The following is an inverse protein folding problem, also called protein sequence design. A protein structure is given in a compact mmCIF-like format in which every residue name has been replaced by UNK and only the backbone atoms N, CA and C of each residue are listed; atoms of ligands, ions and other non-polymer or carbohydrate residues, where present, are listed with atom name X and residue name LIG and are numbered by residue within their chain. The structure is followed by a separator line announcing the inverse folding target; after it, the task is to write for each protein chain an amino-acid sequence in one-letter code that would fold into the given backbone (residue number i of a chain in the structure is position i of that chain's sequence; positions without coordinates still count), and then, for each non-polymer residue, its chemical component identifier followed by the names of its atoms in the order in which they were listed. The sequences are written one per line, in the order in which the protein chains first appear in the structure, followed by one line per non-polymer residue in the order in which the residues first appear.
data_IF_898693609699
#
_entry.id   IF_898693609699
#
_cell.length_a   1.000
_cell.length_b   1.000
_cell.length_c   1.000
_cell.angle_alpha   90.00
_cell.angle_beta   90.00
_cell.angle_gamma   90.00
#
_symmetry.space_group_name_H-M   'P 1'
#
loop_
_entity.id
_entity.type
_entity.pdbx_description
1 polymer ?
#
# COMPACT_ATOMS: atom_id res chain seq x y z
N UNK A 1 4.83 17.24 13.28
CA UNK A 1 5.32 16.43 12.78
C UNK A 1 6.97 16.33 12.91
N UNK A 2 7.87 15.71 13.25
CA UNK A 2 8.92 15.77 13.27
C UNK A 2 9.70 15.31 12.00
N UNK A 3 10.67 15.68 11.48
CA UNK A 3 11.22 15.65 10.34
C UNK A 3 12.36 15.36 10.51
N UNK A 4 13.38 14.73 9.91
CA UNK A 4 15.09 14.77 9.61
C UNK A 4 15.41 15.97 9.44
N UNK A 5 16.33 16.49 9.86
CA UNK A 5 17.22 17.85 9.53
C UNK A 5 17.88 17.49 8.07
N UNK A 6 18.37 16.43 8.17
CA UNK A 6 19.08 16.61 6.98
C UNK A 6 18.71 16.03 5.39
N UNK A 7 18.87 16.90 4.94
CA UNK A 7 18.62 16.71 3.76
C UNK A 7 19.58 16.40 2.79
N UNK A 8 19.25 15.00 1.18
CA UNK A 8 20.18 14.76 0.73
C UNK A 8 19.20 15.62 -1.16
N UNK A 9 19.76 16.49 -1.70
CA UNK A 9 19.52 16.88 -2.68
C UNK A 9 18.68 16.15 -4.29
N UNK A 10 19.39 15.21 -4.31
CA UNK A 10 19.28 14.33 -5.42
C UNK A 10 17.79 13.47 -5.15
N UNK A 11 17.30 13.44 -3.61
CA UNK A 11 16.24 12.91 -3.45
C UNK A 11 14.93 13.90 -3.10
N UNK A 12 14.89 15.02 -3.65
CA UNK A 12 13.58 15.68 -3.90
C UNK A 12 13.06 15.91 -4.63
N UNK A 13 13.30 15.55 -5.82
CA UNK A 13 12.33 14.69 -6.60
C UNK A 13 11.00 13.67 -6.04
N UNK A 14 11.61 12.53 -5.38
CA UNK A 14 11.04 12.06 -4.76
C UNK A 14 10.59 11.24 -3.13
N UNK A 15 11.51 11.51 -2.39
CA UNK A 15 11.61 11.73 -0.91
C UNK A 15 10.80 13.21 -0.81
N UNK A 16 11.64 13.83 -1.27
CA UNK A 16 11.08 15.42 -1.34
C UNK A 16 9.78 15.54 -1.40
N UNK A 17 9.60 15.46 -2.23
CA UNK A 17 7.63 15.24 -2.83
C UNK A 17 6.76 14.88 -1.67
N UNK A 18 7.50 13.62 -1.36
CA UNK A 18 6.60 12.49 -0.30
C UNK A 18 6.59 13.31 1.23
N UNK A 19 7.51 13.87 1.12
CA UNK A 19 7.53 14.97 2.94
C UNK A 19 6.75 15.92 3.00
N UNK A 20 6.49 16.59 1.62
CA UNK A 20 6.27 17.64 1.31
C UNK A 20 4.15 17.36 1.71
N UNK A 21 4.38 16.49 0.53
CA UNK A 21 2.09 15.98 0.34
C UNK A 21 2.44 15.22 2.14
N UNK A 22 3.38 14.43 2.64
CA UNK A 22 2.92 13.83 3.86
C UNK A 22 2.29 15.68 5.25
N UNK A 23 3.16 16.18 5.28
CA UNK A 23 3.06 17.24 6.04
C UNK A 23 1.59 17.80 5.41
N UNK A 24 1.27 18.08 4.35
CA UNK A 24 0.10 18.98 3.68
C UNK A 24 -0.73 18.05 4.34
N UNK A 25 -1.10 16.90 4.10
CA UNK A 25 -1.93 15.88 4.86
C UNK A 25 -2.10 15.38 6.49
N UNK A 26 -1.02 16.02 6.81
CA UNK A 26 -1.48 15.86 8.37
C UNK A 26 -2.51 16.84 8.91
N UNK A 27 -3.30 15.92 10.22
CA UNK A 27 -4.30 16.13 10.52
C UNK A 27 -5.53 16.76 9.82
N UNK A 28 -5.26 15.86 8.12
CA UNK A 28 -6.68 16.01 7.11
C UNK A 28 -6.50 15.01 6.16
N UNK A 29 -6.20 13.68 6.82
CA UNK A 29 -6.10 12.37 6.76
C UNK A 29 -7.68 12.06 5.98
N UNK A 30 -7.93 11.52 4.98
CA UNK A 30 -9.35 11.13 4.60
C UNK A 30 -9.36 9.72 5.67
N UNK A 31 -10.64 9.71 5.26
CA UNK A 31 -11.42 9.11 6.32
C UNK A 31 -12.34 9.13 7.83
N UNK A 32 -12.47 8.28 8.38
CA UNK A 32 -12.75 8.42 9.90
C UNK A 32 -11.95 7.47 10.36
N UNK A 33 -11.33 8.13 11.75
CA UNK A 33 -10.59 6.71 12.58
C UNK A 33 -11.30 6.70 13.64
N UNK A 34 -12.54 6.67 13.59
CA UNK A 34 -13.48 6.25 14.61
C UNK A 34 -13.86 4.76 14.08
N UNK A 35 -14.14 4.55 13.14
CA UNK A 35 -14.78 3.84 12.15
C UNK A 35 -13.43 3.07 11.98
N UNK A 36 -12.76 3.57 11.63
CA UNK A 36 -11.17 2.74 11.42
C UNK A 36 -10.87 1.59 12.53
N UNK A 37 -10.76 2.28 13.74
CA UNK A 37 -10.58 1.61 15.21
C UNK A 37 -11.76 0.79 15.00
N UNK A 38 -13.09 0.69 15.03
CA UNK A 38 -14.21 -0.43 14.99
C UNK A 38 -14.17 -1.28 14.50
N UNK A 39 -13.68 -1.59 12.68
CA UNK A 39 -13.28 -2.35 12.07
C UNK A 39 -12.00 -3.06 12.28
N UNK A 40 -10.97 -2.46 12.75
CA UNK A 40 -9.93 -3.07 13.06
C UNK A 40 -10.21 -4.42 14.80
N UNK A 41 -10.86 -3.39 15.40
CA UNK A 41 -11.86 -4.25 16.73
C UNK A 41 -12.45 -5.95 15.99
N UNK A 42 -13.63 -5.78 14.91
CA UNK A 42 -14.44 -6.13 14.60
C UNK A 42 -13.44 -7.62 14.12
N UNK A 43 -12.60 -7.14 12.88
CA UNK A 43 -11.44 -7.82 12.47
C UNK A 43 -10.44 -8.76 13.38
N UNK A 44 -10.02 -8.16 14.71
CA UNK A 44 -9.06 -9.19 15.47
C UNK A 44 -10.26 -9.97 16.26
N UNK A 45 -11.32 -9.63 16.60
CA UNK A 45 -12.01 -10.74 17.44
C UNK A 45 -12.90 -11.49 16.23
N UNK A 46 -12.83 -11.51 15.30
CA UNK A 46 -13.41 -12.93 14.26
C UNK A 46 -12.84 -13.90 14.66
N UNK A 47 -13.47 -15.07 14.43
CA UNK A 47 -12.99 -16.44 14.70
C UNK A 47 -11.77 -17.09 13.96
N UNK A 48 -11.76 -16.97 12.64
CA UNK A 48 -10.58 -16.50 11.39
C UNK A 48 -9.93 -14.97 11.47
N UNK A 49 -9.21 -14.55 11.85
CA UNK A 49 -8.82 -13.45 11.45
C UNK A 49 -7.88 -13.55 9.90
N UNK A 50 -7.85 -12.69 9.26
CA UNK A 50 -7.70 -12.06 8.08
C UNK A 50 -5.87 -12.26 8.14
N UNK A 51 -4.55 -12.25 7.67
CA UNK A 51 -3.95 -11.86 7.70
C UNK A 51 -3.61 -10.20 6.88
N UNK A 52 -4.07 -10.01 6.55
CA UNK A 52 -4.49 -8.53 5.53
C UNK A 52 -5.46 -7.98 5.79
N UNK A 53 -5.76 -7.02 6.47
CA UNK A 53 -7.20 -6.22 6.28
C UNK A 53 -7.05 -4.94 5.51
N UNK A 54 -8.04 -4.41 4.74
CA UNK A 54 -7.70 -3.15 4.22
C UNK A 54 -8.74 -2.06 4.69
N UNK A 55 -7.93 -1.14 5.05
CA UNK A 55 -9.33 0.19 6.14
C UNK A 55 -9.23 1.87 4.09
N UNK A 56 -10.39 1.18 4.07
CA UNK A 56 -10.63 2.01 3.19
C UNK A 56 -11.39 1.78 1.90
N UNK A 57 -11.59 2.58 0.62
CA UNK A 57 -11.54 2.69 -0.52
C UNK A 57 -10.20 2.81 -1.56
N UNK A 58 -9.51 3.74 -1.09
CA UNK A 58 -8.27 3.69 -1.31
C UNK A 58 -7.33 2.50 -1.17
N UNK A 59 -7.50 2.32 -0.12
CA UNK A 59 -6.48 1.42 0.38
C UNK A 59 -7.01 -0.26 -0.91
N UNK A 60 -8.54 -0.11 -0.69
CA UNK A 60 -8.77 -1.33 -2.11
C UNK A 60 -8.58 -1.14 -3.21
N UNK A 61 -8.60 -0.19 -3.25
CA UNK A 61 -8.58 0.58 -4.94
C UNK A 61 -7.03 -0.13 -5.06
N UNK A 62 -5.96 0.75 -4.47
CA UNK A 62 -4.87 0.19 -4.31
C UNK A 62 -4.06 -1.14 -4.23
N UNK A 63 -4.55 -1.94 -3.48
CA UNK A 63 -4.13 -3.15 -3.72
C UNK A 63 -5.14 -4.26 -4.67
N UNK A 64 -6.24 -3.71 -5.18
CA UNK A 64 -6.47 -4.49 -6.55
C UNK A 64 -6.14 -4.44 -7.48
N UNK A 65 -5.09 -2.95 -8.19
CA UNK A 65 -4.93 -2.59 -8.90
C UNK A 65 -3.10 -2.91 -9.30
N UNK A 66 -2.74 -3.49 -8.03
CA UNK A 66 -1.00 -4.05 -7.61
C UNK A 66 -1.37 -5.33 -7.94
N UNK A 67 -2.41 -6.46 -7.54
CA UNK A 67 -2.54 -7.42 -8.07
C UNK A 67 -2.82 -7.72 -9.62
N UNK A 68 -3.54 -6.93 -9.56
CA UNK A 68 -3.62 -6.94 -11.55
C UNK A 68 -2.73 -6.55 -12.42
N UNK A 69 -1.76 -5.46 -11.42
CA UNK A 69 -0.28 -5.61 -12.24
C UNK A 69 0.54 -6.46 -12.52
N UNK A 70 0.87 -7.46 -11.13
CA UNK A 70 0.98 -8.34 -10.76
C UNK A 70 1.13 -9.82 -11.77
N UNK A 71 0.04 -9.44 -11.68
CA UNK A 71 -1.15 -10.67 -12.81
C UNK A 71 -0.62 -10.84 -14.22
N UNK A 72 -0.84 -9.58 -14.37
CA UNK A 72 -0.54 -9.40 -16.02
C UNK A 72 0.68 -9.36 -16.04
N UNK A 73 1.81 -8.83 -15.18
CA UNK A 73 2.92 -9.29 -15.25
C UNK A 73 3.86 -10.57 -15.76
N UNK A 74 2.75 -11.49 -14.75
CA UNK A 74 2.97 -12.73 -14.82
C UNK A 74 2.73 -13.66 -15.62
N UNK A 75 1.65 -13.24 -16.01
CA UNK A 75 0.76 -14.04 -17.72
C UNK A 75 1.40 -13.36 -19.06
N UNK A 76 2.06 -12.78 -18.89
CA UNK A 76 3.09 -12.39 -20.01
C UNK A 76 3.88 -12.86 -20.09
N UNK A 77 4.79 -13.20 -18.64
CA UNK A 77 5.99 -14.15 -18.87
C UNK A 77 5.87 -15.56 -18.64
N UNK A 78 4.57 -15.99 -18.69
CA UNK A 78 4.32 -17.28 -18.70
C UNK A 78 5.06 -18.07 -19.43
N UNK A 79 5.06 -18.05 -20.59
CA UNK A 79 5.67 -18.67 -22.09
C UNK A 79 7.33 -18.89 -22.27
N UNK A 80 7.92 -18.02 -21.59
CA UNK A 80 9.29 -18.48 -20.86
C UNK A 80 9.72 -19.11 -19.60
N UNK A 81 8.67 -18.64 -18.49
CA UNK A 81 8.61 -19.24 -17.69
C UNK A 81 8.82 -20.60 -17.21
N UNK A 82 7.42 -21.25 -18.53
CA UNK A 82 7.64 -22.84 -18.59
C UNK A 82 9.17 -23.02 -19.13
N UNK A 83 9.67 -22.20 -20.36
CA UNK A 83 10.62 -22.77 -20.90
C UNK A 83 11.59 -23.05 -20.33
N UNK A 84 11.90 -22.97 -19.19
CA UNK A 84 13.22 -23.42 -18.20
C UNK A 84 12.61 -24.55 -17.59
N UNK A 85 11.97 -25.12 -17.82
CA UNK A 85 11.06 -26.65 -16.90
C UNK A 85 12.41 -27.48 -17.92
N UNK A 86 13.14 -28.23 -16.68
CA UNK A 86 14.23 -29.66 -17.51
C UNK A 86 13.24 -30.98 -17.24
N UNK A 87 13.17 -31.52 -17.72
CA UNK A 87 12.72 -33.03 -17.94
C UNK A 87 13.17 -33.90 -17.10
#
# INVERSE_FOLDING_TARGET
MRQSPTRIADYEPTAGRRRAATLAASGRQPGDPVRAAAAIAAVVDADEPPLRFLLGSDALAGARARLERTRAETDANEALTRSVDVP
#
